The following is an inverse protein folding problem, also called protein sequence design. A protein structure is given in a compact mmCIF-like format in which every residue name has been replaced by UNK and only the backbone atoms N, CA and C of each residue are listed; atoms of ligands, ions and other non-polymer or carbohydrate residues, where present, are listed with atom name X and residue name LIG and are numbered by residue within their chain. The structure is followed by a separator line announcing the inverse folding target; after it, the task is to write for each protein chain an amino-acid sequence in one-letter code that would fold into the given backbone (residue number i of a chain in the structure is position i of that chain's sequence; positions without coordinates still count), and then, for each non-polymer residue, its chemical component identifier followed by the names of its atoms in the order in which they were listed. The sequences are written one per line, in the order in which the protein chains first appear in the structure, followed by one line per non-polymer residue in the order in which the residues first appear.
data_IF_028215262423
#
_entry.id   IF_028215262423
#
_cell.length_a   1.000
_cell.length_b   1.000
_cell.length_c   1.000
_cell.angle_alpha   90.00
_cell.angle_beta   90.00
_cell.angle_gamma   90.00
#
_symmetry.space_group_name_H-M   'P 1'
#
loop_
_entity.id
_entity.type
_entity.pdbx_description
1 polymer ?
#
# COMPACT_ATOMS: atom_id res chain seq x y z
N UNK A 1 -27.30 -21.70 17.17
CA UNK A 1 -26.58 -20.20 17.48
C UNK A 1 -25.03 -20.53 17.15
N UNK A 2 -24.40 -20.49 15.89
CA UNK A 2 -23.18 -20.69 15.56
C UNK A 2 -22.00 -19.72 15.90
N UNK A 3 -21.40 -19.27 16.34
CA UNK A 3 -20.60 -17.95 16.75
C UNK A 3 -19.60 -17.99 15.45
N UNK A 4 -19.75 -17.17 14.73
CA UNK A 4 -18.62 -16.53 13.58
C UNK A 4 -17.54 -16.15 13.75
N UNK A 5 -16.56 -17.10 13.41
CA UNK A 5 -14.94 -17.02 13.58
C UNK A 5 -14.93 -15.43 13.41
N UNK A 6 -14.24 -15.01 13.90
CA UNK A 6 -13.65 -13.91 13.69
C UNK A 6 -12.54 -13.85 13.10
N UNK A 7 -12.54 -13.47 11.93
CA UNK A 7 -11.81 -12.93 10.35
C UNK A 7 -10.24 -12.39 11.35
N UNK A 8 -9.17 -13.59 10.39
CA UNK A 8 -7.70 -12.57 11.28
C UNK A 8 -7.26 -11.71 10.59
N UNK A 9 -6.94 -10.56 11.42
CA UNK A 9 -7.13 -8.94 10.85
C UNK A 9 -5.71 -9.25 9.58
N UNK A 10 -5.60 -8.88 8.71
CA UNK A 10 -4.84 -8.62 7.77
C UNK A 10 -4.39 -7.27 7.47
N UNK A 11 -3.04 -7.82 7.53
CA UNK A 11 -2.39 -6.55 7.19
C UNK A 11 -1.93 -6.36 5.54
N UNK A 12 -2.36 -5.04 4.85
CA UNK A 12 -2.26 -5.05 3.07
C UNK A 12 -0.93 -4.79 2.98
N UNK A 13 -0.79 -5.13 1.92
CA UNK A 13 0.81 -5.33 1.50
C UNK A 13 1.56 -3.64 0.90
N UNK A 14 0.53 -2.65 0.87
CA UNK A 14 0.83 -0.99 0.86
C UNK A 14 1.36 -1.09 2.17
N UNK A 15 0.97 -1.34 3.27
CA UNK A 15 0.52 -0.70 4.64
C UNK A 15 1.94 -1.41 4.91
N UNK A 16 2.41 -2.75 4.44
CA UNK A 16 3.56 -3.26 4.65
C UNK A 16 4.72 -2.36 4.23
N UNK A 17 4.54 -2.15 3.04
CA UNK A 17 5.40 -1.66 1.85
C UNK A 17 5.91 -0.17 2.90
N UNK A 18 4.68 0.59 2.76
CA UNK A 18 5.21 1.90 3.82
C UNK A 18 5.77 2.10 4.56
N UNK A 19 5.09 0.97 5.66
CA UNK A 19 5.88 0.91 6.73
C UNK A 19 7.62 0.75 7.44
N UNK A 20 7.83 -0.33 6.12
CA UNK A 20 8.96 -0.97 5.88
C UNK A 20 9.47 -1.64 4.38
N UNK A 21 9.64 -0.54 3.74
CA UNK A 21 10.22 -0.86 2.76
C UNK A 21 11.23 -1.44 2.46
N UNK A 22 11.17 -2.76 1.31
CA UNK A 22 12.56 -3.25 1.77
C UNK A 22 13.62 -2.68 0.90
N UNK A 23 15.12 -2.74 1.74
CA UNK A 23 16.80 -2.06 1.61
C UNK A 23 16.77 -2.18 -0.75
N UNK A 24 16.42 -3.02 -1.27
CA UNK A 24 16.51 -3.17 -2.79
C UNK A 24 15.53 -1.99 -3.20
N UNK A 25 14.55 -1.39 -2.81
CA UNK A 25 13.64 -0.42 -3.19
C UNK A 25 14.47 1.04 -3.11
N UNK A 26 15.47 1.00 -2.75
CA UNK A 26 15.88 2.40 -2.02
C UNK A 26 16.94 2.72 -3.69
N UNK A 27 16.55 4.41 -3.94
CA UNK A 27 16.68 5.21 -5.44
C UNK A 27 16.05 4.84 -6.08
N UNK A 28 14.90 3.71 -6.75
CA UNK A 28 14.24 3.28 -7.74
C UNK A 28 13.73 4.11 -8.30
N UNK A 29 12.98 4.34 -9.03
CA UNK A 29 11.81 4.88 -9.49
C UNK A 29 10.39 3.79 -9.93
N UNK A 30 9.27 4.12 -9.39
CA UNK A 30 8.14 3.51 -9.09
C UNK A 30 7.12 3.85 -9.92
N UNK A 31 6.51 2.68 -10.84
CA UNK A 31 4.94 2.81 -11.38
C UNK A 31 4.39 2.35 -10.57
N UNK A 32 2.82 2.73 -10.35
CA UNK A 32 1.91 2.27 -9.53
C UNK A 32 0.74 2.06 -10.45
N UNK A 33 0.33 0.66 -10.77
CA UNK A 33 -0.92 -0.12 -11.16
C UNK A 33 -1.73 -0.15 -10.09
N UNK A 34 -2.97 0.44 -10.19
CA UNK A 34 -3.84 0.53 -9.54
C UNK A 34 -5.06 1.27 -9.93
N UNK A 35 -6.16 0.69 -9.03
CA UNK A 35 -7.89 1.43 -9.11
C UNK A 35 -8.49 1.49 -7.97
N UNK A 36 -9.37 2.04 -7.83
CA UNK A 36 -10.31 3.06 -6.75
C UNK A 36 -10.15 1.53 -5.99
N UNK A 37 -10.33 0.61 -5.48
CA UNK A 37 -10.30 -0.97 -4.53
C UNK A 37 -8.68 -0.49 -4.00
N UNK A 38 -7.28 0.48 -4.37
CA UNK A 38 -6.11 0.10 -4.16
C UNK A 38 -6.22 1.13 -2.64
N UNK A 39 -6.58 0.75 -1.72
CA UNK A 39 -6.87 1.35 -0.38
C UNK A 39 -6.08 1.01 0.55
N UNK A 40 -5.61 1.63 1.82
CA UNK A 40 -5.28 0.95 2.91
C UNK A 40 -6.67 0.80 3.94
N UNK A 41 -6.79 0.20 5.05
CA UNK A 41 -7.56 -0.35 6.11
C UNK A 41 -8.22 1.17 6.51
N UNK A 42 -7.96 2.24 6.04
CA UNK A 42 -8.53 3.96 6.36
C UNK A 42 -8.66 4.72 4.95
N UNK A 43 -9.19 3.54 3.99
CA UNK A 43 -9.59 4.13 2.45
C UNK A 43 -8.78 5.16 2.19
N UNK A 44 -7.25 5.42 2.37
CA UNK A 44 -6.79 6.04 1.54
C UNK A 44 -5.98 5.41 0.65
N UNK A 45 -5.95 6.27 -0.81
CA UNK A 45 -5.38 5.61 -1.57
C UNK A 45 -4.12 5.25 -2.00
N UNK A 46 -3.63 4.20 -2.25
CA UNK A 46 -2.19 3.53 -2.38
C UNK A 46 -0.85 4.85 -3.42
N UNK A 47 -1.53 5.28 -4.14
CA UNK A 47 -1.30 6.27 -4.85
C UNK A 47 -0.84 7.28 -3.36
N UNK A 48 -1.60 8.33 -2.72
CA UNK A 48 -0.90 9.23 -1.66
C UNK A 48 0.04 8.58 -0.45
N UNK A 49 -0.33 7.22 -0.35
CA UNK A 49 0.53 6.62 0.76
C UNK A 49 1.81 6.72 0.44
N UNK A 50 1.96 5.90 -1.00
CA UNK A 50 3.38 6.07 -1.87
C UNK A 50 4.33 7.80 -1.89
N UNK A 51 3.33 8.50 -2.59
CA UNK A 51 3.95 9.83 -2.60
C UNK A 51 4.20 10.34 -1.38
N UNK A 52 3.49 9.75 -0.30
CA UNK A 52 4.31 11.10 0.91
C UNK A 52 5.17 9.69 1.01
N UNK A 53 5.49 8.80 1.18
CA UNK A 53 6.32 7.86 1.68
C UNK A 53 7.91 7.83 0.77
N UNK A 54 7.57 7.39 -0.19
CA UNK A 54 8.89 7.82 -1.23
C UNK A 54 8.63 9.18 -2.55
N UNK A 55 8.83 10.26 -1.85
CA UNK A 55 8.63 11.69 -2.60
C UNK A 55 9.77 11.56 -3.82
N UNK A 56 9.07 12.37 -4.92
CA UNK A 56 9.81 12.25 -5.89
C UNK A 56 9.94 11.07 -6.64
N UNK A 57 9.89 9.79 -6.52
CA UNK A 57 9.74 8.43 -6.97
C UNK A 57 8.85 7.46 -7.55
N UNK A 58 7.54 7.81 -7.22
CA UNK A 58 6.33 7.77 -7.79
C UNK A 58 6.44 8.47 -9.44
N UNK A 59 6.48 7.62 -10.60
CA UNK A 59 6.76 8.52 -11.63
C UNK A 59 5.40 8.26 -12.68
N UNK A 60 4.41 7.11 -12.52
CA UNK A 60 3.82 6.58 -13.37
C UNK A 60 2.67 6.38 -12.61
N UNK A 61 1.62 6.13 -13.24
CA UNK A 61 0.27 5.35 -12.52
C UNK A 61 -0.52 4.97 -13.93
N UNK A 62 -0.93 3.29 -13.71
CA UNK A 62 -1.58 2.41 -14.98
C UNK A 62 -2.75 2.11 -14.09
#
# INVERSE_FOLDING_TARGET
MGTAKEKPRVRLGVEELVARPPEWLDGLRLGLLCNQASTDSRFVHSRDLLLARFPDRLRCLF
#
